data_IF_113193712555
#
_entry.id   IF_113193712555
#
_cell.length_a   1.000
_cell.length_b   1.000
_cell.length_c   1.000
_cell.angle_alpha   90.00
_cell.angle_beta   90.00
_cell.angle_gamma   90.00
#
_symmetry.space_group_name_H-M   'P 1'
#
loop_
_entity.id
_entity.type
_entity.pdbx_description
1 polymer ?
#
# COMPACT_ATOMS: atom_id res chain seq x y z
N UNK A 1 -7.98 4.86 -7.15
CA UNK A 1 -7.67 5.57 -5.76
C UNK A 1 -6.77 6.66 -6.15
N UNK A 2 -5.39 6.98 -6.88
CA UNK A 2 -4.51 7.82 -6.93
C UNK A 2 -3.83 8.09 -8.48
N UNK A 3 -5.17 7.98 -9.64
CA UNK A 3 -4.78 8.87 -10.54
C UNK A 3 -4.36 10.42 -10.69
N UNK A 4 -5.56 10.88 -9.86
CA UNK A 4 -5.17 12.64 -9.67
C UNK A 4 -4.26 13.02 -8.47
N UNK A 5 -3.75 14.09 -8.73
CA UNK A 5 -2.30 14.70 -8.17
C UNK A 5 -3.64 14.74 -6.58
N UNK A 6 -2.48 14.28 -5.34
CA UNK A 6 -3.22 14.02 -3.87
C UNK A 6 -2.00 15.53 -3.47
N UNK A 7 -2.39 16.38 -2.16
CA UNK A 7 -1.67 16.70 -1.06
C UNK A 7 -2.21 16.07 0.03
N UNK A 8 -0.61 15.48 1.04
CA UNK A 8 -0.82 15.22 2.14
C UNK A 8 -0.61 16.88 2.67
N UNK A 9 -1.62 16.51 4.30
CA UNK A 9 -1.52 17.13 5.23
C UNK A 9 -0.03 16.95 6.00
N UNK A 10 0.72 17.58 6.65
CA UNK A 10 1.37 17.42 7.29
C UNK A 10 2.07 16.27 8.19
N UNK A 11 3.26 15.17 7.81
CA UNK A 11 3.98 14.62 7.97
C UNK A 11 3.75 15.03 9.95
N UNK A 12 4.27 13.59 10.73
CA UNK A 12 4.40 13.97 11.74
C UNK A 12 4.85 12.26 12.41
N UNK A 13 5.80 12.34 13.06
CA UNK A 13 6.95 11.21 13.71
C UNK A 13 5.41 9.83 14.34
N UNK A 14 5.55 8.85 13.99
CA UNK A 14 4.91 7.90 14.84
C UNK A 14 5.55 7.40 15.71
N UNK A 15 4.62 7.13 17.15
CA UNK A 15 5.14 7.08 18.48
C UNK A 15 5.30 5.34 17.96
N UNK A 16 6.07 5.12 19.02
CA UNK A 16 7.08 3.87 19.73
C UNK A 16 5.69 2.75 19.31
N UNK A 17 4.68 3.27 20.28
CA UNK A 17 3.39 2.52 20.51
C UNK A 17 2.37 2.43 18.89
N UNK A 18 2.11 3.29 18.49
CA UNK A 18 1.43 3.01 17.50
C UNK A 18 2.75 2.33 16.37
N UNK A 19 3.49 2.51 16.37
CA UNK A 19 4.68 1.83 15.87
C UNK A 19 4.63 -0.43 15.84
N UNK A 20 4.26 -0.13 16.89
CA UNK A 20 4.46 -1.67 17.55
C UNK A 20 2.97 -2.46 17.22
N UNK A 21 1.84 -1.32 17.04
CA UNK A 21 0.19 -1.78 16.46
C UNK A 21 0.66 -1.91 15.01
N UNK A 22 0.84 -0.63 14.36
CA UNK A 22 1.93 -1.07 12.57
C UNK A 22 2.57 -2.64 12.69
N UNK A 23 3.09 -2.62 13.58
CA UNK A 23 4.09 -3.91 12.74
C UNK A 23 3.15 -5.13 13.52
N UNK A 24 2.18 -5.20 14.86
CA UNK A 24 1.44 -6.23 14.75
C UNK A 24 0.04 -6.90 13.36
N UNK A 25 0.10 -5.35 12.93
CA UNK A 25 -1.19 -5.62 11.87
C UNK A 25 -0.51 -5.70 10.52
N UNK A 26 0.40 -5.40 10.09
CA UNK A 26 1.74 -6.18 8.95
C UNK A 26 1.62 -7.33 9.40
N UNK A 27 2.24 -7.81 10.50
CA UNK A 27 2.73 -9.56 10.41
C UNK A 27 1.45 -10.10 10.54
N UNK A 28 0.37 -9.61 11.02
CA UNK A 28 -1.17 -10.35 10.37
C UNK A 28 -1.62 -10.38 9.15
N UNK A 29 -1.79 -9.22 8.66
CA UNK A 29 -2.04 -9.03 7.36
C UNK A 29 -1.45 -9.73 6.09
N UNK A 30 -0.02 -10.11 6.37
CA UNK A 30 0.91 -10.66 5.52
C UNK A 30 1.59 -11.90 6.25
N UNK A 31 1.33 -12.82 6.61
CA UNK A 31 2.42 -14.08 7.35
C UNK A 31 3.11 -14.38 6.43
N UNK A 32 3.92 -14.61 7.25
CA UNK A 32 5.43 -15.36 6.53
C UNK A 32 6.77 -14.64 5.89
N UNK A 33 6.55 -13.26 5.54
CA UNK A 33 7.27 -12.30 5.51
C UNK A 33 8.67 -12.29 5.66
N UNK A 34 9.03 -12.79 7.17
CA UNK A 34 10.09 -12.74 8.23
C UNK A 34 10.35 -11.80 8.50
N UNK A 35 11.33 -11.23 9.41
CA UNK A 35 11.72 -10.15 9.87
C UNK A 35 12.66 -9.35 9.14
N UNK A 36 11.76 -8.98 7.79
CA UNK A 36 12.13 -7.91 7.08
C UNK A 36 11.72 -6.41 7.32
N UNK A 37 12.77 -5.32 7.23
CA UNK A 37 12.55 -4.39 8.04
C UNK A 37 11.32 -3.40 7.24
N UNK A 38 10.21 -3.95 6.98
CA UNK A 38 9.21 -3.47 6.33
C UNK A 38 8.54 -2.53 7.49
N UNK A 39 8.44 -2.40 8.31
CA UNK A 39 8.18 -0.95 9.53
C UNK A 39 9.43 -0.85 10.21
N UNK A 40 10.06 0.67 9.23
CA UNK A 40 11.35 1.10 10.01
C UNK A 40 11.36 1.18 11.07
N UNK A 41 12.38 1.76 12.05
CA UNK A 41 12.27 2.04 13.53
C UNK A 41 11.85 3.78 13.48
N UNK A 42 12.43 4.50 12.52
CA UNK A 42 11.51 5.47 12.09
C UNK A 42 10.49 5.44 10.63
N UNK A 43 9.53 6.10 11.45
CA UNK A 43 8.74 6.13 10.51
C UNK A 43 7.64 7.54 11.16
N UNK A 44 7.10 8.05 9.35
CA UNK A 44 6.39 9.25 9.79
C UNK A 44 5.00 8.73 9.24
N UNK A 45 4.04 9.20 9.83
CA UNK A 45 2.65 9.26 9.50
C UNK A 45 1.76 11.06 8.66
N UNK A 46 1.48 10.68 7.84
CA UNK A 46 0.63 11.81 6.84
C UNK A 46 -0.52 11.31 6.28
N UNK A 47 -1.73 12.47 6.88
CA UNK A 47 -2.98 12.05 6.61
C UNK A 47 -3.59 12.35 4.64
N UNK A 48 -4.19 12.07 4.32
CA UNK A 48 -4.13 12.14 2.92
C UNK A 48 -6.03 11.89 2.46
N UNK A 49 -6.27 12.49 1.38
CA UNK A 49 -7.57 12.12 0.46
C UNK A 49 -7.26 12.35 -0.59
N UNK A 50 -8.22 11.49 -1.31
CA UNK A 50 -8.21 10.86 -2.58
C UNK A 50 -9.34 12.22 -3.59
N UNK A 51 -9.21 12.08 -4.94
CA UNK A 51 -10.11 12.73 -5.84
C UNK A 51 -11.61 11.75 -5.49
N UNK A 52 -11.92 10.53 -5.07
CA UNK A 52 -12.70 9.23 -4.85
C UNK A 52 -13.74 10.04 -3.77
N UNK A 53 -15.12 10.32 -3.86
CA UNK A 53 -15.92 11.11 -2.60
C UNK A 53 -16.50 9.83 -1.69
N UNK A 54 -14.82 9.65 -0.94
CA UNK A 54 -14.80 8.39 0.01
C UNK A 54 -15.00 9.81 1.40
N UNK A 55 -15.23 9.50 2.28
CA UNK A 55 -15.48 9.63 3.54
C UNK A 55 -14.39 9.65 3.98
N UNK A 56 -13.60 10.67 5.18
CA UNK A 56 -12.55 10.45 6.06
C UNK A 56 -11.62 10.97 5.21
N UNK A 57 -10.49 10.68 5.99
CA UNK A 57 -9.07 10.76 5.94
C UNK A 57 -8.26 9.69 5.53
N UNK A 58 -7.22 9.32 4.77
CA UNK A 58 -6.84 8.11 5.20
C UNK A 58 -5.19 8.00 5.55
N UNK A 59 -4.51 7.32 5.84
CA UNK A 59 -3.59 7.35 6.05
C UNK A 59 -2.11 6.71 5.61
N UNK A 60 -0.94 7.39 5.39
CA UNK A 60 0.43 7.10 4.74
C UNK A 60 1.40 6.70 5.63
N UNK A 61 2.25 5.70 5.47
CA UNK A 61 3.22 5.45 6.36
C UNK A 61 4.68 5.66 5.56
N UNK A 62 5.20 6.66 5.86
CA UNK A 62 6.92 7.22 5.24
C UNK A 62 7.76 6.37 5.74
N UNK A 63 8.60 6.31 5.04
CA UNK A 63 10.03 6.24 5.87
C UNK A 63 10.86 7.61 5.89
N UNK A 64 12.32 7.09 7.05
CA UNK A 64 12.71 8.37 7.08
C UNK A 64 13.32 9.26 6.27
N UNK A 65 13.45 8.83 5.30
CA UNK A 65 13.90 9.17 3.46
C UNK A 65 12.60 10.41 2.91
N UNK A 66 11.26 9.67 3.40
CA UNK A 66 10.13 9.94 2.73
C UNK A 66 9.68 9.38 1.91
N UNK A 67 10.15 7.86 1.98
CA UNK A 67 9.53 6.79 0.96
C UNK A 67 8.41 6.36 1.54
N UNK A 68 7.22 6.15 0.51
CA UNK A 68 6.41 5.89 0.75
C UNK A 68 5.84 4.17 1.09
N UNK A 69 5.68 2.98 2.33
CA UNK A 69 6.04 2.01 2.37
C UNK A 69 4.42 1.62 2.93
N UNK A 70 3.52 2.17 3.42
CA UNK A 70 2.33 1.78 3.80
C UNK A 70 0.69 2.92 3.63
N UNK A 71 -0.28 2.55 3.37
CA UNK A 71 -1.31 3.14 3.82
C UNK A 71 -2.63 2.23 3.60
N UNK A 72 -3.46 3.25 4.25
CA UNK A 72 -5.13 2.78 4.92
C UNK A 72 -5.81 3.20 3.39
N UNK A 73 -7.29 2.38 2.92
CA UNK A 73 -8.09 2.88 2.45
C UNK A 73 -9.24 3.40 3.14
N UNK A 74 -8.90 3.46 4.61
CA UNK A 74 -10.30 3.99 5.28
C UNK A 74 -9.43 4.97 6.44
N UNK A 75 -9.89 6.00 7.74
CA UNK A 75 -9.68 6.53 8.75
C UNK A 75 -9.37 5.14 9.84
N UNK A 76 -10.18 4.02 10.09
CA UNK A 76 -10.36 3.02 10.92
C UNK A 76 -10.47 2.19 10.04
N UNK A 77 -9.50 1.78 9.02
CA UNK A 77 -9.71 0.56 8.15
C UNK A 77 -8.24 -0.11 8.85
N UNK A 78 -8.70 -1.80 9.08
CA UNK A 78 -7.99 -2.52 9.90
C UNK A 78 -6.81 -2.69 8.19
N UNK A 79 -7.25 -2.51 7.47
CA UNK A 79 -6.46 -2.66 6.11
C UNK A 79 -5.11 -1.84 5.67
N UNK A 80 -4.22 -2.82 5.98
CA UNK A 80 -3.00 -2.15 5.30
C UNK A 80 -2.91 -2.32 4.08
N UNK A 81 -1.89 -1.89 3.11
CA UNK A 81 -1.72 -1.82 1.74
C UNK A 81 -0.40 -1.23 1.73
N UNK A 82 0.53 -2.34 1.32
CA UNK A 82 2.08 -2.05 0.58
C UNK A 82 1.93 -1.14 -0.88
N UNK A 83 2.40 -0.05 -0.48
CA UNK A 83 3.05 0.57 -1.89
C UNK A 83 3.74 -0.29 -2.88
N UNK A 84 3.75 -0.22 -3.82
CA UNK A 84 4.61 -0.45 -5.05
C UNK A 84 5.90 -0.31 -4.69
N UNK A 85 6.09 0.98 -4.30
CA UNK A 85 8.01 0.75 -3.84
C UNK A 85 8.09 -0.60 -2.56
N UNK A 86 7.05 -0.79 -1.99
CA UNK A 86 7.46 -2.13 -0.90
C UNK A 86 7.22 -2.89 -1.51
N UNK A 87 6.42 -3.03 -2.70
CA UNK A 87 6.54 -4.78 -3.51
C UNK A 87 7.78 -4.60 -3.89
N UNK A 88 8.11 -3.33 -4.68
CA UNK A 88 9.62 -3.36 -5.54
C UNK A 88 11.05 -3.38 -4.14
N UNK A 89 10.69 -3.95 -3.29
CA UNK A 89 11.98 -4.61 -2.39
C UNK A 89 11.49 -5.92 -1.85
N UNK A 90 10.11 -5.76 -1.91
CA UNK A 90 9.62 -7.36 -1.02
C UNK A 90 8.48 -7.90 -2.03
N UNK A 91 9.08 -8.45 -3.24
CA UNK A 91 8.06 -8.66 -4.24
C UNK A 91 7.09 -10.31 -4.04
N UNK A 92 7.93 -10.48 -3.07
CA UNK A 92 6.88 -12.14 -2.66
C UNK A 92 5.87 -11.39 -1.55
N UNK A 93 5.97 -10.61 -0.91
CA UNK A 93 4.46 -9.91 -0.16
C UNK A 93 3.02 -10.40 -0.63
N UNK A 94 3.13 -10.61 -1.71
CA UNK A 94 1.56 -10.84 -2.32
C UNK A 94 1.48 -11.71 -3.38
N UNK A 95 0.61 -12.72 -3.36
CA UNK A 95 0.65 -13.07 -4.60
C UNK A 95 0.54 -12.53 -5.77
N UNK A 96 1.34 -13.09 -7.00
CA UNK A 96 1.44 -12.57 -8.21
C UNK A 96 -0.21 -13.10 -9.50
N UNK A 97 -0.26 -12.00 -10.18
CA UNK A 97 -1.02 -12.40 -11.31
C UNK A 97 -0.10 -11.96 -12.61
N UNK A 98 -0.37 -12.40 -13.60
CA UNK A 98 0.29 -12.19 -14.85
C UNK A 98 -0.73 -12.03 -15.81
N UNK A 99 -0.64 -11.13 -16.61
CA UNK A 99 -1.73 -10.73 -17.20
C UNK A 99 -1.16 -10.66 -18.96
N UNK A 100 -2.37 -10.24 -19.97
CA UNK A 100 -1.63 -9.87 -21.21
C UNK A 100 -1.19 -8.36 -21.64
N UNK A 101 0.23 -8.61 -22.38
CA UNK A 101 0.87 -7.23 -22.36
C UNK A 101 0.31 -5.85 -22.97
N UNK A 102 -1.35 -6.09 -23.51
CA UNK A 102 -2.03 -5.76 -24.19
C UNK A 102 -2.91 -4.86 -23.04
N UNK A 103 -3.12 -5.32 -21.98
CA UNK A 103 -3.30 -4.76 -20.81
C UNK A 103 -2.57 -3.76 -19.94
N UNK A 104 -1.95 -3.70 -20.02
CA UNK A 104 -0.64 -2.82 -19.33
C UNK A 104 -0.69 -1.58 -19.51
N UNK A 105 -0.90 -1.23 -20.80
CA UNK A 105 -1.65 0.50 -20.86
C UNK A 105 -2.80 1.09 -19.71
N UNK A 106 -3.61 -0.20 -20.28
CA UNK A 106 -5.08 0.20 -19.42
C UNK A 106 -4.63 0.11 -17.87
N UNK A 107 -3.96 -0.51 -17.22
CA UNK A 107 -3.38 -1.09 -15.85
C UNK A 107 -2.92 0.19 -15.30
N UNK A 108 -1.90 0.61 -16.21
CA UNK A 108 -1.30 2.03 -15.91
C UNK A 108 -2.03 3.14 -15.70
N UNK A 109 -2.99 3.29 -16.62
CA UNK A 109 -3.88 4.44 -16.65
C UNK A 109 -4.85 4.55 -15.15
N UNK A 110 -4.68 2.80 -14.35
CA UNK A 110 -5.76 3.01 -13.85
C UNK A 110 -6.95 2.23 -13.45
N UNK A 111 -6.96 1.58 -14.38
CA UNK A 111 -7.80 1.09 -14.91
C UNK A 111 -8.49 -0.16 -14.14
N UNK A 112 -9.79 -0.65 -13.93
CA UNK A 112 -9.45 -2.37 -13.21
C UNK A 112 -9.03 -3.45 -14.26
N UNK A 113 -8.46 -4.56 -13.65
CA UNK A 113 -8.48 -5.44 -14.50
C UNK A 113 -9.05 -6.17 -15.21
N UNK A 114 -9.63 -6.24 -16.23
CA UNK A 114 -10.28 -7.32 -16.91
C UNK A 114 -10.02 -8.59 -16.65
N UNK A 115 -10.83 -9.09 -16.27
CA UNK A 115 -10.40 -11.01 -16.55
C UNK A 115 -10.68 -11.43 -17.83
N UNK A 116 -9.85 -11.50 -18.81
CA UNK A 116 -10.34 -11.95 -20.16
C UNK A 116 -11.07 -13.58 -20.13
N UNK A 117 -11.81 -14.08 -20.74
CA UNK A 117 -12.21 -15.01 -20.72
C UNK A 117 -10.80 -16.78 -21.72
N UNK A 118 -10.35 -16.80 -20.50
CA UNK A 118 -9.52 -17.62 -20.51
C UNK A 118 -8.25 -17.38 -19.11
N UNK A 119 -8.67 -16.97 -18.43
CA UNK A 119 -7.09 -16.22 -17.85
C UNK A 119 -6.29 -17.50 -17.21
N UNK A 120 -5.12 -17.49 -17.34
CA UNK A 120 -4.16 -18.48 -16.96
C UNK A 120 -3.75 -17.68 -15.09
N UNK A 121 -4.36 -18.16 -14.33
CA UNK A 121 -4.39 -18.87 -13.05
C UNK A 121 -2.40 -19.51 -12.87
N UNK A 122 -1.88 -19.21 -12.13
CA UNK A 122 -0.94 -19.92 -11.73
C UNK A 122 -0.80 -21.50 -11.76
N UNK A 123 -0.48 -22.13 -11.68
CA UNK A 123 -0.71 -23.78 -11.24
C UNK A 123 -0.18 -23.94 -9.75
#
# INVERSE_FOLDING_TARGET
MFQQPLKLKTSVHLQPYDRRLLKQRVLRAFPGIGEVELVPAELMLAKFRTHLNERGWKVVYLGPNGDPLWFTVGQDSEEIIPTVYTLWKKPDLLPTLTTFSEEIPALTGGEDLSIPKGSLLPP
#
